data_IF_866569291834
#
_entry.id   IF_866569291834
#
_cell.length_a   1.000
_cell.length_b   1.000
_cell.length_c   1.000
_cell.angle_alpha   90.00
_cell.angle_beta   90.00
_cell.angle_gamma   90.00
#
_symmetry.space_group_name_H-M   'P 1'
#
loop_
_entity.id
_entity.type
_entity.pdbx_description
1 polymer ?
#
# COMPACT_ATOMS: atom_id res chain seq x y z
N UNK A 1 23.63 -14.15 -19.93
CA UNK A 1 23.35 -12.75 -19.09
C UNK A 1 22.20 -12.17 -18.94
N UNK A 2 21.12 -12.57 -19.64
CA UNK A 2 19.36 -12.29 -19.73
C UNK A 2 19.00 -12.54 -18.22
N UNK A 3 18.93 -13.85 -18.20
CA UNK A 3 18.72 -14.92 -17.21
C UNK A 3 18.50 -14.41 -15.99
N UNK A 4 20.22 -13.96 -15.49
CA UNK A 4 20.67 -14.02 -13.83
C UNK A 4 19.84 -12.30 -13.45
N UNK A 5 20.03 -11.07 -14.39
CA UNK A 5 19.31 -10.16 -14.33
C UNK A 5 17.68 -10.10 -14.03
N UNK A 6 16.91 -11.33 -14.15
CA UNK A 6 15.80 -11.05 -14.15
C UNK A 6 15.48 -10.99 -12.61
N UNK A 7 15.83 -12.22 -12.00
CA UNK A 7 15.41 -13.01 -10.76
C UNK A 7 15.44 -11.59 -9.74
N UNK A 8 17.06 -10.91 -9.87
CA UNK A 8 17.80 -9.35 -9.17
C UNK A 8 16.66 -8.61 -9.11
N UNK A 9 15.89 -8.11 -10.56
CA UNK A 9 14.86 -6.87 -10.60
C UNK A 9 13.72 -7.53 -10.21
N UNK A 10 13.00 -8.56 -10.06
CA UNK A 10 12.20 -8.88 -9.82
C UNK A 10 12.03 -9.03 -8.24
N UNK A 11 13.05 -9.78 -7.30
CA UNK A 11 13.02 -9.48 -6.12
C UNK A 11 12.98 -7.92 -5.58
N UNK A 12 13.87 -7.16 -6.35
CA UNK A 12 14.16 -5.72 -5.79
C UNK A 12 12.02 -5.06 -6.18
N UNK A 13 11.62 -5.29 -7.05
CA UNK A 13 10.07 -4.72 -6.86
C UNK A 13 9.42 -5.65 -5.98
N UNK A 14 9.41 -6.84 -5.92
CA UNK A 14 8.80 -7.65 -5.07
C UNK A 14 8.82 -7.20 -3.40
N UNK A 15 9.99 -6.40 -3.20
CA UNK A 15 10.59 -5.56 -2.04
C UNK A 15 9.83 -4.32 -2.08
N UNK A 16 9.74 -3.62 -3.18
CA UNK A 16 8.73 -2.41 -3.18
C UNK A 16 7.11 -3.09 -3.13
N UNK A 17 6.72 -3.65 -4.01
CA UNK A 17 5.41 -4.19 -3.41
C UNK A 17 5.02 -4.70 -2.47
N UNK A 18 5.81 -4.48 -1.18
CA UNK A 18 5.71 -5.35 0.28
C UNK A 18 4.71 -6.87 0.06
N UNK A 19 5.35 -7.62 -0.42
CA UNK A 19 5.22 -9.14 -0.32
C UNK A 19 5.68 -9.51 0.93
N UNK A 20 4.83 -10.17 1.42
CA UNK A 20 5.39 -11.01 2.86
C UNK A 20 6.68 -11.34 2.59
N UNK A 21 7.52 -11.64 3.14
CA UNK A 21 7.93 -11.24 4.55
C UNK A 21 8.33 -10.01 4.62
N UNK A 22 8.70 -9.73 3.28
CA UNK A 22 9.52 -7.98 3.18
C UNK A 22 8.81 -6.74 3.53
N UNK A 23 7.69 -6.93 3.88
CA UNK A 23 6.80 -5.64 4.09
C UNK A 23 7.19 -4.80 5.35
N UNK A 24 8.19 -5.03 6.40
CA UNK A 24 8.50 -4.58 7.78
C UNK A 24 8.96 -3.42 7.87
N UNK A 25 9.80 -2.78 6.66
CA UNK A 25 10.05 -1.39 6.39
C UNK A 25 8.41 -0.53 6.70
N UNK A 26 7.43 -0.67 5.50
CA UNK A 26 6.59 -0.24 4.91
C UNK A 26 5.66 0.63 6.23
N UNK A 27 5.13 -0.24 7.80
CA UNK A 27 4.41 0.35 8.54
C UNK A 27 5.31 1.07 9.51
N UNK A 28 6.34 0.95 9.75
CA UNK A 28 7.47 2.16 11.07
C UNK A 28 7.35 3.83 9.94
N UNK A 29 7.92 2.80 8.57
CA UNK A 29 8.26 4.11 7.62
C UNK A 29 7.16 5.33 7.39
N UNK A 30 6.01 4.78 7.27
CA UNK A 30 4.63 5.61 7.00
C UNK A 30 3.74 5.96 8.25
N UNK A 31 4.63 5.76 9.16
CA UNK A 31 4.00 5.75 11.21
C UNK A 31 4.79 7.60 11.22
N UNK A 32 6.62 7.37 10.36
CA UNK A 32 7.51 8.29 10.77
C UNK A 32 7.20 9.91 9.86
N UNK A 33 6.52 9.34 9.11
CA UNK A 33 6.45 10.71 8.00
C UNK A 33 4.89 11.43 8.10
N UNK A 34 4.99 12.79 7.34
CA UNK A 34 4.52 13.61 6.85
C UNK A 34 3.33 12.92 6.44
N UNK A 35 1.51 13.17 6.54
CA UNK A 35 0.59 12.58 5.67
C UNK A 35 0.74 13.12 4.29
N UNK A 36 1.04 14.59 3.49
CA UNK A 36 1.33 14.18 2.37
C UNK A 36 2.67 13.18 2.18
N UNK A 37 3.68 13.18 2.40
CA UNK A 37 4.85 12.33 2.03
C UNK A 37 4.45 10.90 2.28
N UNK A 38 3.83 10.20 3.14
CA UNK A 38 2.93 9.15 3.09
C UNK A 38 2.28 8.62 1.85
N UNK A 39 1.00 9.68 1.53
CA UNK A 39 0.49 9.48 0.33
C UNK A 39 1.13 9.18 -1.16
N UNK A 40 2.56 10.15 -1.25
CA UNK A 40 3.27 9.93 -2.23
C UNK A 40 4.20 8.64 -2.04
N UNK A 41 4.35 8.23 -0.63
CA UNK A 41 4.82 6.94 -0.26
C UNK A 41 4.17 5.81 -1.40
N UNK A 42 2.82 5.91 -0.66
CA UNK A 42 1.94 5.18 -1.46
C UNK A 42 1.31 4.53 -2.98
N UNK A 43 1.77 5.85 -3.30
CA UNK A 43 2.24 5.70 -4.47
C UNK A 43 3.06 5.06 -5.37
N UNK A 44 4.22 5.05 -4.34
CA UNK A 44 5.36 3.97 -5.20
C UNK A 44 5.69 2.40 -5.22
N UNK A 45 4.32 2.15 -3.80
CA UNK A 45 3.99 0.72 -4.01
C UNK A 45 3.31 0.24 -5.33
N UNK A 46 2.51 1.23 -5.93
CA UNK A 46 1.82 0.66 -7.22
C UNK A 46 2.95 1.01 -8.41
N UNK A 47 3.34 1.71 -8.49
CA UNK A 47 4.50 1.52 -9.38
C UNK A 47 5.99 0.30 -9.09
N UNK A 48 5.94 -0.25 -8.10
CA UNK A 48 6.67 -1.35 -8.41
C UNK A 48 5.49 -2.57 -8.56
N UNK A 49 4.56 -2.43 -8.13
CA UNK A 49 3.38 -3.47 -9.08
C UNK A 49 3.40 -3.45 -10.30
N UNK A 50 3.24 -2.51 -10.73
CA UNK A 50 3.58 -2.23 -12.03
C UNK A 50 4.63 -2.40 -13.06
N UNK A 51 5.60 -2.56 -12.53
CA UNK A 51 6.84 -2.74 -12.82
C UNK A 51 7.29 -4.19 -12.99
N UNK A 52 6.96 -5.00 -11.92
CA UNK A 52 6.16 -6.36 -12.35
C UNK A 52 5.94 -6.84 -13.22
N UNK A 53 4.64 -6.19 -13.42
CA UNK A 53 3.75 -7.03 -14.40
C UNK A 53 4.23 -6.17 -15.71
N UNK A 54 4.92 -5.21 -15.90
CA UNK A 54 6.18 -4.81 -17.45
C UNK A 54 7.04 -5.44 -17.09
N UNK A 55 7.49 -6.00 -16.26
CA UNK A 55 8.92 -7.06 -16.18
C UNK A 55 8.56 -8.48 -17.14
N UNK A 56 7.18 -8.72 -16.52
CA UNK A 56 6.95 -9.96 -16.33
C UNK A 56 6.22 -10.23 -18.01
N UNK A 57 5.44 -9.13 -18.42
CA UNK A 57 4.85 -9.38 -20.17
C UNK A 57 6.32 -8.79 -20.64
N UNK A 58 7.55 -8.45 -20.24
CA UNK A 58 8.46 -8.19 -21.89
C UNK A 58 9.26 -9.67 -21.61
N UNK A 59 9.33 -10.34 -20.09
CA UNK A 59 10.47 -11.78 -20.10
C UNK A 59 9.65 -12.94 -20.70
N UNK A 60 8.41 -13.25 -20.54
CA UNK A 60 7.56 -13.77 -21.15
C UNK A 60 6.67 -13.37 -22.21
N UNK A 61 7.23 -13.38 -22.99
CA UNK A 61 5.82 -13.11 -24.35
C UNK A 61 5.00 -13.98 -24.68
N UNK A 62 3.68 -13.77 -24.22
CA UNK A 62 2.38 -14.71 -24.65
C UNK A 62 2.87 -15.79 -25.88
N UNK A 63 3.98 -15.21 -26.45
CA UNK A 63 4.15 -16.28 -27.99
C UNK A 63 4.62 -17.52 -27.55
N UNK A 64 5.19 -17.80 -26.53
CA UNK A 64 6.17 -18.90 -26.24
C UNK A 64 5.27 -19.73 -25.23
N UNK A 65 4.52 -20.80 -26.35
CA UNK A 65 3.93 -22.34 -25.62
C UNK A 65 4.64 -23.09 -25.00
N UNK A 66 4.99 -22.73 -23.96
CA UNK A 66 5.64 -23.32 -23.15
C UNK A 66 5.22 -23.48 -21.31
N UNK A 67 4.36 -24.32 -20.88
CA UNK A 67 3.80 -24.46 -19.11
C UNK A 67 4.72 -23.70 -18.36
N UNK A 68 5.40 -22.89 -18.34
CA UNK A 68 6.08 -22.66 -17.19
C UNK A 68 5.75 -21.69 -16.22
N UNK A 69 4.43 -22.26 -15.51
CA UNK A 69 4.06 -21.78 -14.22
C UNK A 69 5.27 -21.20 -13.73
N UNK A 70 6.30 -20.48 -14.00
CA UNK A 70 7.31 -20.10 -13.30
C UNK A 70 6.82 -18.51 -12.44
N UNK A 71 7.36 -18.90 -11.50
CA UNK A 71 6.38 -17.20 -10.09
C UNK A 71 5.18 -16.86 -10.54
N UNK A 72 4.29 -17.75 -11.12
CA UNK A 72 2.88 -17.23 -10.87
C UNK A 72 2.29 -17.72 -9.37
N UNK A 73 2.65 -18.95 -9.38
CA UNK A 73 2.51 -20.06 -7.96
C UNK A 73 2.67 -19.01 -6.69
N UNK A 74 3.84 -18.69 -7.25
CA UNK A 74 4.70 -17.88 -5.97
C UNK A 74 3.82 -16.76 -5.62
N UNK A 75 3.99 -15.61 -6.61
CA UNK A 75 2.94 -14.47 -6.82
C UNK A 75 1.69 -14.83 -5.92
N UNK A 76 0.96 -16.33 -6.39
CA UNK A 76 0.06 -16.38 -5.96
C UNK A 76 -0.12 -16.69 -4.27
N UNK A 77 0.90 -17.21 -3.94
CA UNK A 77 0.91 -17.74 -2.34
C UNK A 77 1.38 -16.66 -1.16
N UNK A 78 2.38 -16.03 -2.28
CA UNK A 78 2.94 -14.37 -1.69
C UNK A 78 2.31 -13.19 -1.41
N UNK A 79 1.22 -13.38 -2.21
CA UNK A 79 -0.21 -12.11 -2.79
C UNK A 79 -1.47 -12.71 -1.25
N UNK A 80 -1.38 -14.29 -1.54
CA UNK A 80 -2.60 -14.23 -0.24
C UNK A 80 -1.96 -14.34 1.38
N UNK A 81 -0.42 -14.47 1.15
CA UNK A 81 -0.04 -14.41 2.36
C UNK A 81 0.16 -12.98 3.24
N UNK A 82 0.10 -12.08 1.58
CA UNK A 82 0.53 -10.65 1.96
C UNK A 82 -1.04 -10.22 2.47
N UNK A 83 -1.99 -10.29 2.06
CA UNK A 83 -3.25 -10.20 2.40
C UNK A 83 -3.48 -10.41 3.78
N UNK A 84 -3.28 -11.83 4.01
CA UNK A 84 -3.87 -12.76 5.60
C UNK A 84 -2.82 -12.00 6.50
N UNK A 85 -1.86 -11.61 6.29
CA UNK A 85 -0.94 -10.61 7.22
C UNK A 85 -1.57 -9.42 7.26
N UNK A 86 -1.27 -8.59 6.24
CA UNK A 86 -2.37 -6.93 6.12
C UNK A 86 -3.59 -7.28 6.83
N UNK A 87 -4.09 -7.61 6.77
CA UNK A 87 -5.64 -7.88 7.67
C UNK A 87 -5.41 -8.04 8.50
N UNK A 88 -4.73 -9.13 9.31
CA UNK A 88 -4.23 -9.27 10.38
C UNK A 88 -3.92 -8.01 10.96
N UNK A 89 -2.77 -7.61 10.45
CA UNK A 89 -1.92 -5.97 10.91
C UNK A 89 -2.70 -5.02 11.09
N UNK A 90 -3.66 -4.82 10.04
CA UNK A 90 -4.90 -3.71 9.92
C UNK A 90 -6.13 -3.80 11.04
N UNK A 91 -6.41 -5.46 11.70
CA UNK A 91 -7.20 -5.57 13.02
C UNK A 91 -6.89 -5.02 14.10
N UNK A 92 -5.28 -5.05 13.99
CA UNK A 92 -4.64 -4.92 15.51
C UNK A 92 -4.32 -3.15 15.36
N UNK A 93 -4.64 -2.47 14.71
CA UNK A 93 -4.27 -1.54 14.84
C UNK A 93 -5.10 -0.45 14.88
N UNK A 94 -4.76 0.54 15.77
CA UNK A 94 -5.73 1.97 16.44
C UNK A 94 -5.34 2.91 15.63
N UNK A 95 -4.09 3.16 15.46
CA UNK A 95 -3.96 4.52 14.94
C UNK A 95 -4.17 4.56 13.18
N UNK A 96 -4.85 5.71 12.93
CA UNK A 96 -5.27 5.96 11.47
C UNK A 96 -4.28 6.27 10.47
N UNK A 97 -2.93 6.04 11.19
CA UNK A 97 -1.93 6.23 10.14
C UNK A 97 -1.34 5.15 9.46
N UNK A 98 -0.94 3.89 10.97
CA UNK A 98 -0.81 2.51 10.79
C UNK A 98 -2.45 1.76 10.12
N UNK A 99 -4.14 2.02 9.77
CA UNK A 99 -4.60 1.62 9.37
C UNK A 99 -4.35 1.41 7.89
N UNK A 100 -4.29 3.30 7.44
CA UNK A 100 -3.75 3.33 6.48
C UNK A 100 -2.60 2.55 6.15
N UNK A 101 -1.50 2.40 6.29
CA UNK A 101 -0.34 1.77 5.93
C UNK A 101 -0.65 0.32 5.74
N UNK A 102 -1.53 -0.54 6.60
CA UNK A 102 -1.95 -1.72 6.62
C UNK A 102 -3.03 -2.07 5.48
N UNK A 103 -3.81 -1.52 5.19
CA UNK A 103 -4.42 -1.05 3.78
C UNK A 103 -3.82 -0.88 2.28
N UNK A 104 -2.49 -0.29 2.45
CA UNK A 104 -1.85 0.00 0.87
C UNK A 104 -1.25 -1.92 1.20
N UNK A 105 -0.54 -2.57 1.86
CA UNK A 105 -0.25 -3.81 2.29
C UNK A 105 -1.28 -4.83 1.34
N UNK A 106 -2.67 -5.02 2.00
CA UNK A 106 -3.30 -5.65 1.73
C UNK A 106 -3.92 -5.21 -0.14
N UNK A 107 -4.08 -4.21 -0.16
CA UNK A 107 -4.57 -3.55 -1.96
C UNK A 107 -3.57 -4.09 -2.67
N UNK A 108 -1.84 -4.51 -1.86
CA UNK A 108 -0.90 -5.00 -2.93
C UNK A 108 -1.14 -6.56 -2.99
N UNK A 109 -1.00 -7.40 -2.03
CA UNK A 109 -1.66 -8.42 -1.88
C UNK A 109 -2.75 -9.16 -3.28
N UNK A 110 -3.26 -7.68 -3.14
CA UNK A 110 -5.08 -8.06 -3.85
C UNK A 110 -4.14 -8.01 -5.37
N UNK A 111 -3.35 -6.74 -6.05
CA UNK A 111 -2.80 -7.31 -6.94
C UNK A 111 -1.88 -8.46 -7.28
N UNK A 112 -1.04 -8.56 -6.50
CA UNK A 112 0.09 -9.53 -6.97
C UNK A 112 -0.94 -11.02 -6.78
N UNK A 113 -2.24 -11.26 -6.41
CA UNK A 113 -2.81 -12.37 -6.65
C UNK A 113 -3.53 -12.34 -8.31
N UNK A 114 -4.10 -10.64 -8.18
CA UNK A 114 -4.71 -10.69 -9.66
C UNK A 114 -3.90 -11.07 -10.90
N UNK A 115 -2.36 -10.50 -10.80
CA UNK A 115 -1.90 -10.97 -11.74
C UNK A 115 -0.99 -12.59 -11.89
N UNK A 116 -1.32 -13.14 -10.97
CA UNK A 116 -1.05 -14.57 -10.83
C UNK A 116 -2.19 -15.22 -11.72
N UNK A 117 -3.08 -14.77 -11.67
CA UNK A 117 -4.40 -15.44 -12.86
C UNK A 117 -3.98 -14.70 -14.21
N UNK A 118 -3.27 -14.43 -14.38
CA UNK A 118 -3.01 -14.05 -16.23
C UNK A 118 -4.17 -14.08 -17.15
N UNK A 119 -4.87 -13.22 -16.55
CA UNK A 119 -6.18 -12.93 -17.37
C UNK A 119 -6.05 -11.44 -18.12
N UNK A 120 -6.22 -11.19 -19.04
CA UNK A 120 -6.30 -10.00 -19.88
C UNK A 120 -7.76 -9.24 -18.99
N UNK A 121 -8.64 -9.74 -18.95
CA UNK A 121 -9.51 -8.81 -18.18
C UNK A 121 -9.38 -8.82 -16.92
N UNK A 122 -8.63 -9.71 -15.57
CA UNK A 122 -8.67 -9.18 -14.52
C UNK A 122 -7.51 -8.39 -14.49
N UNK A 123 -6.18 -8.54 -15.39
CA UNK A 123 -5.27 -7.04 -15.87
C UNK A 123 -5.99 -6.16 -15.84
N UNK A 124 -7.13 -6.10 -16.57
CA UNK A 124 -7.78 -4.38 -17.00
C UNK A 124 -8.66 -3.91 -15.50
N UNK A 125 -9.20 -4.85 -15.35
CA UNK A 125 -9.78 -4.51 -13.93
C UNK A 125 -8.64 -4.25 -12.38
N UNK A 126 -7.81 -4.80 -12.67
CA UNK A 126 -6.55 -4.59 -11.41
C UNK A 126 -5.30 -3.11 -11.83
N UNK A 127 -5.31 -2.89 -12.96
CA UNK A 127 -5.08 -1.46 -13.62
C UNK A 127 -5.90 -0.58 -13.44
N UNK A 128 -7.06 -0.49 -13.72
CA UNK A 128 -8.40 0.61 -12.76
C UNK A 128 -8.30 0.43 -11.20
N UNK A 129 -8.11 -0.90 -10.58
CA UNK A 129 -8.02 -0.83 -9.07
C UNK A 129 -6.62 -0.29 -8.75
N UNK A 130 -5.87 -0.02 -9.26
CA UNK A 130 -4.60 0.35 -8.94
C UNK A 130 -4.93 2.14 -8.82
N UNK A 131 -5.14 2.97 -9.95
CA UNK A 131 -5.82 4.19 -9.83
C UNK A 131 -6.69 4.55 -8.62
N UNK A 132 -7.90 3.63 -8.00
CA UNK A 132 -8.92 3.96 -7.57
C UNK A 132 -8.42 3.70 -6.15
N UNK A 133 -7.40 2.75 -5.86
CA UNK A 133 -6.90 2.34 -4.25
C UNK A 133 -5.60 3.56 -3.94
N UNK A 134 -5.15 4.16 -5.50
CA UNK A 134 -4.63 4.98 -4.76
C UNK A 134 -4.79 6.42 -4.30
N UNK A 135 -5.57 6.37 -5.04
CA UNK A 135 -6.51 8.08 -4.69
C UNK A 135 -7.52 7.86 -3.05
N UNK A 136 -7.99 6.70 -2.84
CA UNK A 136 -8.33 6.17 -1.80
C UNK A 136 -7.93 6.52 -0.57
N UNK A 137 -6.40 5.73 -0.56
CA UNK A 137 -5.10 5.54 0.24
C UNK A 137 -4.50 7.22 0.38
N UNK A 138 -4.83 7.91 -0.32
CA UNK A 138 -4.23 9.40 -0.62
C UNK A 138 -4.75 9.88 0.10
N UNK A 139 -6.22 10.07 0.28
CA UNK A 139 -7.93 11.05 0.46
C UNK A 139 -7.62 10.54 2.55
N UNK A 140 -7.52 9.30 2.59
CA UNK A 140 -7.31 8.36 3.55
C UNK A 140 -6.51 8.99 4.61
N UNK A 141 -4.89 9.33 4.27
CA UNK A 141 -3.98 9.99 5.12
C UNK A 141 -3.97 11.88 4.70
N UNK A 142 -4.79 12.35 3.87
CA UNK A 142 -4.86 13.94 3.50
C UNK A 142 -6.16 14.00 5.20
N UNK A 143 -6.98 13.27 4.85
CA UNK A 143 -8.38 13.39 5.84
C UNK A 143 -7.92 13.63 7.39
N UNK A 144 -7.02 11.95 7.29
CA UNK A 144 -6.30 11.75 8.66
C UNK A 144 -5.80 12.70 9.63
N UNK A 145 -4.68 13.82 8.38
CA UNK A 145 -3.96 15.03 8.69
C UNK A 145 -5.33 16.08 9.39
N UNK A 146 -5.89 16.40 8.10
CA UNK A 146 -6.88 17.52 8.63
C UNK A 146 -7.52 17.27 9.99
N UNK A 147 -8.09 15.92 10.66
CA UNK A 147 -8.84 15.37 11.29
C UNK A 147 -7.79 15.92 12.94
N UNK A 148 -6.74 15.40 12.78
CA UNK A 148 -5.75 16.18 13.73
C UNK A 148 -5.86 17.10 14.55
N UNK A 149 -5.22 18.19 12.36
CA UNK A 149 -5.04 19.62 13.05
C UNK A 149 -6.58 20.04 13.72
N UNK A 150 -7.71 19.76 13.35
CA UNK A 150 -8.83 19.88 14.13
C UNK A 150 -9.16 19.80 15.41
N UNK A 151 -8.50 19.01 16.02
CA UNK A 151 -8.74 17.93 17.55
C UNK A 151 -7.55 19.13 18.12
N UNK A 152 -6.59 19.90 17.67
CA UNK A 152 -5.53 20.64 17.82
C UNK A 152 -6.21 21.82 17.82
N UNK A 153 -7.02 22.62 17.66
CA UNK A 153 -7.68 23.66 17.86
C UNK A 153 -8.23 24.07 19.08
N UNK A 154 -8.16 25.59 19.69
CA UNK A 154 -8.00 26.11 20.80
C UNK A 154 -9.11 25.39 21.64
N UNK A 155 -9.00 24.32 22.37
CA UNK A 155 -10.26 23.83 23.67
C UNK A 155 -10.01 25.29 24.76
N UNK A 156 -8.44 25.58 24.71
CA UNK A 156 -7.45 26.40 25.83
C UNK A 156 -8.82 27.74 25.58
N UNK A 157 -9.27 28.59 24.68
CA UNK A 157 -10.02 29.39 24.70
C UNK A 157 -11.54 29.49 25.76
N UNK A 158 -12.25 28.54 25.67
CA UNK A 158 -13.48 28.17 26.35
C UNK A 158 -13.28 28.17 27.57
N UNK A 159 -12.09 27.77 28.65
CA UNK A 159 -11.55 27.73 29.58
C UNK A 159 -10.99 29.06 30.48
N UNK A 160 -10.18 29.53 29.83
CA UNK A 160 -9.84 30.58 29.57
C UNK A 160 -10.63 31.61 29.54
N UNK A 161 -11.59 31.77 29.26
CA UNK A 161 -13.22 33.00 29.27
C UNK A 161 -14.16 32.11 29.78
N UNK A 162 -13.87 31.23 30.14
CA UNK A 162 -15.14 30.71 31.45
C UNK A 162 -14.49 31.10 33.18
N UNK A 163 -12.73 31.12 32.99
CA UNK A 163 -12.61 31.25 34.22
C UNK A 163 -12.37 32.58 34.72
N UNK A 164 -12.52 33.65 33.56
CA UNK A 164 -11.74 35.38 33.59
C UNK A 164 -13.50 35.66 33.45
N UNK A 165 -14.72 35.17 33.24
CA UNK A 165 -15.65 35.05 33.78
C UNK A 165 -16.27 35.15 34.95
N UNK A 166 -15.72 34.60 36.19
CA UNK A 166 -16.04 33.48 36.85
C UNK A 166 -15.09 34.26 38.31
N UNK A 167 -14.05 35.65 37.59
CA UNK A 167 -13.44 36.30 38.69
C UNK A 167 -13.98 37.77 38.93
N UNK A 168 -14.58 37.64 38.05
CA UNK A 168 -15.53 39.33 37.85
C UNK A 168 -16.60 39.43 38.84
N UNK A 169 -17.37 38.05 39.54
CA UNK A 169 -18.39 38.57 40.19
C UNK A 169 -18.21 38.09 41.46
#
# INVERSE_FOLDING_TARGET
>A
MLIVFFPILAVAFLVKAAIWPLNAWLVPAYAATSAPVAALFALMTKVGIYAILRLWSLFFPAAIAAPTHFGASALLVGGLATIAFGTVGLLASIRISRIAGFSIIVSSGTLLTAFALRSALVTGAALYYVLSATLAVSAIFLIAELARRGDTAPRASSLDAEDAASEDT
#
